data_IF_292600431688
#
_entry.id   IF_292600431688
#
_cell.length_a   1.000
_cell.length_b   1.000
_cell.length_c   1.000
_cell.angle_alpha   90.00
_cell.angle_beta   90.00
_cell.angle_gamma   90.00
#
_symmetry.space_group_name_H-M   'P 1'
#
loop_
_entity.id
_entity.type
_entity.pdbx_description
1 polymer ?
#
# COMPACT_ATOMS: atom_id res chain seq x y z
N UNK A 1 17.27 -15.01 -12.66
CA UNK A 1 16.70 -13.62 -13.34
C UNK A 1 17.45 -13.03 -14.10
N UNK A 2 17.17 -12.62 -15.33
CA UNK A 2 18.00 -11.89 -16.47
C UNK A 2 17.34 -10.52 -16.35
N UNK A 3 18.00 -9.17 -16.82
CA UNK A 3 17.89 -7.65 -16.29
C UNK A 3 16.17 -7.49 -17.32
N UNK A 4 16.19 -8.08 -18.42
CA UNK A 4 15.04 -8.46 -19.18
C UNK A 4 14.07 -8.61 -18.42
N UNK A 5 14.22 -9.81 -17.28
CA UNK A 5 12.61 -10.16 -17.16
C UNK A 5 12.41 -9.34 -15.95
N UNK A 6 13.44 -8.58 -14.89
CA UNK A 6 12.66 -7.53 -14.07
C UNK A 6 11.84 -6.37 -14.49
N UNK A 7 11.95 -5.73 -15.81
CA UNK A 7 11.60 -4.93 -16.57
C UNK A 7 9.99 -5.60 -17.16
N UNK A 8 10.32 -6.66 -17.51
CA UNK A 8 9.03 -6.82 -18.19
C UNK A 8 7.60 -7.45 -16.79
N UNK A 9 8.57 -8.11 -15.89
CA UNK A 9 7.98 -8.19 -14.93
C UNK A 9 7.33 -6.98 -14.08
N UNK A 10 8.48 -5.60 -14.13
CA UNK A 10 7.88 -4.57 -13.49
C UNK A 10 6.30 -3.91 -14.52
N UNK A 11 6.57 -4.00 -15.56
CA UNK A 11 5.52 -3.24 -16.54
C UNK A 11 4.28 -4.12 -16.32
N UNK A 12 4.11 -5.58 -16.30
CA UNK A 12 2.64 -6.35 -15.93
C UNK A 12 2.53 -6.42 -14.46
N UNK A 13 3.28 -5.75 -13.54
CA UNK A 13 2.65 -5.06 -12.40
C UNK A 13 1.49 -4.12 -12.25
N UNK A 14 3.01 -2.83 -13.13
CA UNK A 14 2.55 -1.68 -13.47
C UNK A 14 1.03 -1.72 -14.25
N UNK A 15 0.84 -2.29 -15.20
CA UNK A 15 -0.35 -2.63 -15.69
C UNK A 15 -1.34 -3.10 -15.24
N UNK A 16 -1.07 -4.21 -14.13
CA UNK A 16 -2.23 -4.82 -13.54
C UNK A 16 -2.51 -3.63 -12.08
N UNK A 17 -1.64 -2.91 -11.49
CA UNK A 17 -2.17 -1.80 -10.81
C UNK A 17 -2.97 -0.92 -11.49
N UNK A 18 -2.97 -0.09 -12.58
CA UNK A 18 -3.52 1.06 -13.48
C UNK A 18 -4.94 0.40 -13.86
N UNK A 19 -4.86 -1.09 -14.09
CA UNK A 19 -6.52 -2.05 -14.13
C UNK A 19 -7.11 -1.67 -12.79
N UNK A 20 -6.35 -2.36 -11.87
CA UNK A 20 -6.83 -2.29 -10.52
C UNK A 20 -7.42 -0.63 -9.96
N UNK A 21 -6.47 0.30 -10.56
CA UNK A 21 -7.08 1.71 -9.77
C UNK A 21 -8.59 2.13 -11.11
N UNK A 22 -8.57 2.06 -11.99
CA UNK A 22 -9.52 2.21 -13.01
C UNK A 22 -10.49 1.18 -12.38
N UNK A 23 -10.46 0.43 -12.58
CA UNK A 23 -11.89 -0.63 -11.65
C UNK A 23 -12.19 -0.38 -10.48
N UNK A 24 -11.61 0.66 -9.77
CA UNK A 24 -11.83 1.16 -8.24
C UNK A 24 -12.92 2.17 -8.24
N UNK A 25 -12.77 2.74 -9.23
CA UNK A 25 -13.65 4.02 -9.29
C UNK A 25 -14.38 4.22 -8.48
N UNK A 26 -14.75 5.46 -7.07
CA UNK A 26 -15.65 5.55 -6.46
C UNK A 26 -16.24 4.55 -5.40
N UNK A 27 -15.46 3.12 -5.18
CA UNK A 27 -15.49 2.77 -4.31
C UNK A 27 -13.41 2.39 -3.40
N UNK A 28 -13.89 2.25 -2.24
CA UNK A 28 -12.29 1.83 -1.33
C UNK A 28 -12.24 0.59 -1.88
N UNK A 29 -10.65 0.74 -2.47
CA UNK A 29 -9.90 -0.40 -2.57
C UNK A 29 -8.28 -0.18 -1.72
N UNK A 30 -8.01 -1.13 -1.39
CA UNK A 30 -6.56 -0.82 -0.68
C UNK A 30 -6.01 -1.71 -1.52
N UNK A 31 -4.59 -1.29 -2.08
CA UNK A 31 -4.01 -1.44 -2.91
C UNK A 31 -2.29 -1.52 -2.75
N UNK A 32 -1.55 -2.24 -2.26
CA UNK A 32 -0.18 -2.31 -2.15
C UNK A 32 0.60 -2.45 -3.30
N UNK A 33 1.78 -1.61 -3.29
CA UNK A 33 2.54 -1.38 -3.68
C UNK A 33 4.09 -1.56 -3.07
N UNK A 34 4.28 -2.81 -3.61
CA UNK A 34 6.13 -2.76 -2.60
C UNK A 34 7.25 -2.58 -3.86
N UNK A 35 8.01 -1.57 -3.45
CA UNK A 35 9.14 -0.89 -3.43
C UNK A 35 10.13 -0.35 -2.93
N UNK A 36 11.72 -0.86 -2.72
CA UNK A 36 12.27 -0.56 -1.93
C UNK A 36 13.35 0.52 -2.69
N UNK A 37 13.62 0.53 -3.41
CA UNK A 37 14.37 1.99 -4.73
C UNK A 37 13.20 2.79 -4.40
N UNK A 38 13.65 4.13 -4.32
CA UNK A 38 13.03 5.08 -3.83
C UNK A 38 12.51 5.94 -5.03
N UNK A 39 14.10 6.15 -5.94
CA UNK A 39 13.92 6.59 -7.56
C UNK A 39 12.67 5.71 -7.97
N UNK A 40 12.56 4.39 -8.35
CA UNK A 40 11.82 3.91 -9.25
C UNK A 40 10.49 3.87 -8.80
N UNK A 41 10.08 3.95 -7.39
CA UNK A 41 8.95 4.49 -6.76
C UNK A 41 8.01 5.85 -7.07
N UNK A 42 9.17 6.55 -6.98
CA UNK A 42 8.47 8.21 -7.50
C UNK A 42 8.66 8.22 -9.00
N UNK A 43 9.29 7.03 -9.96
CA UNK A 43 8.87 7.36 -11.09
C UNK A 43 7.46 6.85 -11.48
N UNK A 44 7.43 5.58 -10.84
CA UNK A 44 6.54 4.93 -11.18
C UNK A 44 5.45 5.75 -10.68
N UNK A 45 5.11 6.68 -9.67
CA UNK A 45 4.03 7.31 -8.93
C UNK A 45 3.74 8.41 -10.23
N UNK A 46 4.83 8.72 -10.65
CA UNK A 46 4.73 10.53 -11.74
C UNK A 46 4.38 9.65 -12.77
N UNK A 47 4.24 8.50 -13.02
CA UNK A 47 4.08 7.85 -14.64
C UNK A 47 2.21 7.68 -14.12
N UNK A 48 1.83 6.51 -13.46
CA UNK A 48 0.04 6.66 -13.31
C UNK A 48 -0.38 7.75 -12.86
N UNK A 49 -0.38 8.67 -11.98
CA UNK A 49 -0.86 9.80 -11.80
C UNK A 49 -1.27 10.86 -12.98
N UNK A 50 0.17 10.85 -14.03
CA UNK A 50 0.18 11.32 -15.04
C UNK A 50 -1.09 10.68 -15.82
N UNK A 51 -0.81 8.97 -16.34
CA UNK A 51 -1.70 8.23 -16.78
C UNK A 51 -3.10 8.80 -16.66
N UNK A 52 -3.48 8.64 -15.30
CA UNK A 52 -5.05 8.63 -14.43
C UNK A 52 -5.55 9.89 -14.70
N UNK A 53 -4.48 11.00 -14.84
CA UNK A 53 -5.09 12.70 -14.93
C UNK A 53 -5.75 13.10 -16.37
N UNK A 54 -5.23 11.83 -17.36
CA UNK A 54 -5.64 12.17 -19.03
C UNK A 54 -6.90 11.00 -19.05
N UNK A 55 -7.42 10.32 -17.76
CA UNK A 55 -8.60 10.25 -17.97
C UNK A 55 -9.09 10.40 -16.54
N UNK A 56 -9.33 11.85 -16.27
CA UNK A 56 -9.79 12.65 -15.70
C UNK A 56 -10.28 12.04 -14.00
N UNK A 57 -9.15 11.59 -13.38
CA UNK A 57 -9.28 10.94 -12.56
C UNK A 57 -8.02 11.88 -11.46
N UNK A 58 -8.69 12.43 -10.11
CA UNK A 58 -7.87 13.15 -9.62
C UNK A 58 -7.10 12.69 -9.24
N UNK A 59 -5.38 12.80 -8.33
CA UNK A 59 -4.66 12.41 -7.62
C UNK A 59 -4.02 13.00 -6.70
N UNK A 60 -4.06 12.63 -5.87
CA UNK A 60 -3.37 13.06 -4.46
C UNK A 60 -2.40 11.83 -3.98
N UNK A 61 -1.10 12.77 -2.57
CA UNK A 61 -0.26 12.26 -1.92
C UNK A 61 -0.91 12.42 -0.59
N UNK A 62 -0.91 11.65 -0.16
CA UNK A 62 -0.79 12.01 1.80
C UNK A 62 0.25 11.09 2.03
N UNK A 63 1.57 11.75 2.94
CA UNK A 63 2.43 10.99 3.64
C UNK A 63 1.61 10.84 5.38
N UNK A 64 1.77 9.27 6.07
CA UNK A 64 2.17 9.01 7.15
C UNK A 64 2.63 9.89 7.96
N UNK A 65 2.60 10.85 9.09
CA UNK A 65 3.22 11.66 9.84
C UNK A 65 4.00 10.89 10.87
N UNK A 66 5.38 10.51 11.62
CA UNK A 66 5.47 10.57 12.75
C UNK A 66 4.95 10.51 14.05
N UNK A 67 4.43 11.43 14.40
CA UNK A 67 3.60 11.85 15.52
C UNK A 67 2.30 11.12 15.33
N UNK A 68 1.65 11.47 14.39
CA UNK A 68 0.51 10.58 14.60
C UNK A 68 0.34 9.61 13.47
N UNK A 69 0.60 8.11 13.56
CA UNK A 69 1.08 7.50 12.34
C UNK A 69 -0.43 6.81 11.89
N UNK A 70 -1.47 7.62 11.81
CA UNK A 70 -2.94 6.99 11.23
C UNK A 70 -3.49 6.96 9.93
N UNK A 71 -3.01 6.24 9.25
CA UNK A 71 -3.97 6.24 8.01
C UNK A 71 -5.47 6.87 8.03
N UNK A 72 -6.06 6.49 8.62
CA UNK A 72 -7.25 6.84 8.63
C UNK A 72 -7.49 8.67 8.83
N UNK A 73 -6.52 8.83 9.69
CA UNK A 73 -6.45 10.26 10.13
C UNK A 73 -6.13 10.94 9.01
N UNK A 74 -4.84 10.74 8.43
CA UNK A 74 -4.11 11.21 7.26
C UNK A 74 -5.56 11.71 6.04
N UNK A 75 -6.20 10.81 5.72
CA UNK A 75 -7.19 9.88 5.00
C UNK A 75 -8.45 11.26 5.13
N UNK A 76 -9.01 11.34 6.66
CA UNK A 76 -10.06 12.35 6.95
C UNK A 76 -9.60 13.96 6.68
N UNK A 77 -8.42 14.08 6.93
CA UNK A 77 -7.59 15.51 6.62
C UNK A 77 -7.55 16.11 5.50
N UNK A 78 -6.70 15.04 4.43
CA UNK A 78 -7.19 15.08 2.83
C UNK A 78 -8.78 15.74 2.97
N UNK A 79 -9.44 14.55 2.67
CA UNK A 79 -10.44 14.63 2.64
C UNK A 79 -11.62 16.18 2.82
N UNK A 80 -11.34 16.49 3.99
CA UNK A 80 -11.97 17.80 4.51
C UNK A 80 -11.26 19.02 3.81
N UNK A 81 -10.09 18.79 3.21
CA UNK A 81 -9.54 20.62 2.78
C UNK A 81 -9.29 20.16 0.87
N UNK A 82 -10.20 18.81 0.50
CA UNK A 82 -9.88 19.02 -1.01
C UNK A 82 -11.76 18.76 -0.72
N UNK A 83 -12.24 19.93 -1.25
CA UNK A 83 -13.99 19.74 -1.92
C UNK A 83 -14.17 18.61 -2.68
N UNK A 84 -12.99 18.71 -3.96
CA UNK A 84 -13.34 17.50 -4.58
C UNK A 84 -13.81 16.15 -4.45
N UNK A 85 -12.88 15.58 -3.30
CA UNK A 85 -13.11 14.46 -2.29
C UNK A 85 -14.51 14.09 -2.11
N UNK A 86 -15.08 15.41 -1.58
CA UNK A 86 -16.34 15.42 -0.30
C UNK A 86 -17.20 14.92 -1.66
N UNK A 87 -17.39 15.72 -3.28
CA UNK A 87 -18.40 15.69 -4.27
C UNK A 87 -18.47 14.23 -4.25
N UNK A 88 -17.48 13.42 -4.08
CA UNK A 88 -17.06 12.13 -4.68
C UNK A 88 -16.84 11.87 -5.94
N UNK A 89 -15.95 13.00 -6.77
CA UNK A 89 -15.35 12.87 -7.74
C UNK A 89 -14.26 11.75 -7.98
N UNK A 90 -14.44 11.03 -8.99
CA UNK A 90 -13.09 10.02 -9.60
C UNK A 90 -11.73 10.27 -9.10
N UNK A 91 -10.81 9.77 -7.95
CA UNK A 91 -9.56 10.28 -6.88
C UNK A 91 -9.17 8.69 -6.95
N UNK A 92 -7.39 8.75 -7.11
CA UNK A 92 -6.74 8.37 -6.05
C UNK A 92 -5.50 8.60 -5.49
N UNK A 93 -5.64 8.09 -4.17
CA UNK A 93 -4.91 8.62 -3.05
C UNK A 93 -3.58 7.32 -3.30
N UNK A 94 -2.55 8.24 -3.04
CA UNK A 94 -1.00 7.52 -3.00
C UNK A 94 -0.51 8.03 -1.86
N UNK A 95 -0.73 7.11 -0.57
CA UNK A 95 0.05 6.89 0.20
C UNK A 95 1.44 7.11 0.88
N UNK A 96 2.11 7.63 1.32
CA UNK A 96 3.63 7.31 1.52
C UNK A 96 3.96 7.54 3.09
N UNK A 97 5.06 7.29 3.37
CA UNK A 97 6.12 7.52 4.42
C UNK A 97 5.93 6.65 5.96
N UNK A 98 5.50 5.63 5.34
CA UNK A 98 5.42 4.49 6.44
C UNK A 98 6.76 3.56 6.38
N UNK A 99 7.55 3.45 5.64
CA UNK A 99 8.67 3.36 5.57
C UNK A 99 9.53 4.10 6.34
N UNK A 100 9.48 5.78 6.65
CA UNK A 100 9.78 6.30 7.68
C UNK A 100 9.88 6.35 8.80
N UNK A 101 8.55 5.66 9.25
CA UNK A 101 8.34 5.45 10.53
C UNK A 101 9.44 4.76 11.57
N UNK A 102 10.03 5.05 12.66
CA UNK A 102 10.74 4.12 13.11
C UNK A 102 10.29 3.63 13.59
N UNK A 103 11.17 2.16 13.27
CA UNK A 103 10.88 0.68 14.49
C UNK A 103 11.17 0.73 15.59
N UNK A 104 11.90 1.31 16.05
CA UNK A 104 12.58 1.44 17.45
C UNK A 104 12.01 3.06 17.90
N UNK A 105 11.34 2.88 19.37
CA UNK A 105 11.55 3.76 20.14
C UNK A 105 12.52 4.05 21.02
N UNK A 106 13.21 4.90 22.13
CA UNK A 106 14.03 4.38 22.81
C UNK A 106 13.18 4.93 24.20
N UNK A 107 12.17 6.11 24.45
CA UNK A 107 11.42 6.33 25.14
C UNK A 107 9.67 6.17 25.15
N UNK A 108 9.41 5.34 24.19
CA UNK A 108 7.87 4.88 24.42
C UNK A 108 7.70 3.57 23.85
N UNK A 109 6.72 3.25 24.73
CA UNK A 109 6.51 2.01 24.99
C UNK A 109 5.60 1.09 23.81
N UNK A 110 5.33 1.96 22.73
CA UNK A 110 5.60 1.21 21.29
C UNK A 110 6.13 2.18 20.60
N UNK A 111 6.69 1.65 19.31
CA UNK A 111 7.59 1.92 18.11
C UNK A 111 6.33 2.83 17.14
N UNK A 112 6.95 3.87 15.96
CA UNK A 112 5.47 4.68 15.44
C UNK A 112 5.26 3.71 14.45
N UNK A 113 6.17 2.69 14.14
CA UNK A 113 5.44 1.25 13.07
C UNK A 113 4.49 0.75 13.76
N UNK A 114 4.68 0.06 15.34
CA UNK A 114 3.59 -0.61 15.60
C UNK A 114 2.75 0.16 16.43
N UNK A 115 2.42 1.70 16.01
CA UNK A 115 1.39 2.31 16.50
C UNK A 115 0.68 2.36 15.09
N UNK A 116 1.33 2.66 14.35
CA UNK A 116 0.66 2.34 12.94
C UNK A 116 -0.03 1.57 12.39
N UNK A 117 0.67 -0.22 12.64
CA UNK A 117 -0.42 -1.01 12.49
C UNK A 117 -1.20 -1.72 13.17
N UNK A 118 -0.94 -1.00 14.53
CA UNK A 118 -2.23 -1.12 15.75
C UNK A 118 -3.57 -0.18 14.97
N UNK A 119 -3.21 1.11 14.94
CA UNK A 119 -3.93 2.41 14.27
C UNK A 119 -4.61 1.06 13.06
N UNK A 120 -4.32 0.75 11.75
CA UNK A 120 -4.59 -0.32 10.76
C UNK A 120 -5.59 -1.25 11.39
N UNK A 121 -5.23 -1.96 12.05
CA UNK A 121 -5.81 -2.93 13.03
C UNK A 121 -7.15 -2.60 13.17
N UNK A 122 -6.99 -1.46 14.17
CA UNK A 122 -8.16 -1.08 15.01
C UNK A 122 -9.28 0.25 14.13
N UNK A 123 -8.81 0.82 13.23
CA UNK A 123 -9.29 1.75 12.23
C UNK A 123 -10.06 1.15 10.83
N UNK A 124 -10.05 -0.16 10.34
CA UNK A 124 -9.91 -0.86 9.26
C UNK A 124 -11.51 -0.22 8.70
N UNK A 125 -12.73 -0.39 9.36
CA UNK A 125 -14.19 -0.54 9.12
C UNK A 125 -14.03 1.11 9.33
N UNK A 126 -13.71 2.13 9.61
CA UNK A 126 -13.70 3.29 9.55
C UNK A 126 -13.10 3.72 8.20
N UNK A 127 -12.27 3.11 7.11
CA UNK A 127 -12.02 3.22 5.97
C UNK A 127 -13.18 3.16 5.12
N UNK A 128 -14.23 2.17 4.98
CA UNK A 128 -15.00 1.91 4.19
C UNK A 128 -15.77 3.56 4.34
N UNK A 129 -16.11 4.84 4.72
CA UNK A 129 -16.42 6.23 4.62
C UNK A 129 -15.48 6.64 3.19
N UNK A 130 -14.85 6.17 3.03
CA UNK A 130 -14.07 6.80 1.65
C UNK A 130 -14.13 5.51 0.67
N UNK A 131 -14.67 6.52 -0.62
CA UNK A 131 -14.78 6.15 -1.73
C UNK A 131 -14.00 6.02 -2.94
N UNK A 132 -12.90 6.10 -2.63
CA UNK A 132 -11.62 5.82 -3.54
C UNK A 132 -10.85 4.51 -3.14
N UNK A 133 -10.23 4.00 -4.35
CA UNK A 133 -8.99 3.51 -4.34
C UNK A 133 -7.49 3.92 -3.46
N UNK A 134 -6.70 3.70 -2.92
CA UNK A 134 -6.09 3.63 -1.90
C UNK A 134 -4.59 2.94 -2.00
N UNK A 135 -3.71 3.66 -3.13
CA UNK A 135 -1.80 2.69 -3.04
C UNK A 135 -1.34 3.15 -1.79
N UNK A 136 -0.88 2.04 -0.71
CA UNK A 136 -0.23 2.16 -0.13
C UNK A 136 1.35 1.63 -0.26
N UNK A 137 2.08 2.50 -0.70
CA UNK A 137 3.72 2.60 -0.73
C UNK A 137 4.49 1.87 0.22
N UNK A 138 4.98 0.73 0.10
CA UNK A 138 5.83 0.10 1.36
C UNK A 138 6.78 -0.07 1.24
N UNK A 139 8.08 -0.77 1.53
CA UNK A 139 9.26 -1.40 1.28
C UNK A 139 8.78 -3.17 1.60
N UNK A 140 9.56 -3.88 1.39
CA UNK A 140 9.44 -5.37 1.78
C UNK A 140 9.23 -5.40 3.26
N UNK A 141 10.56 -4.97 3.52
CA UNK A 141 10.24 -5.21 5.65
C UNK A 141 9.05 -4.89 5.94
N UNK A 142 8.67 -3.67 5.16
CA UNK A 142 7.43 -3.17 6.21
C UNK A 142 5.92 -4.14 5.44
N UNK A 143 6.11 -4.24 4.82
CA UNK A 143 4.89 -5.74 3.76
C UNK A 143 4.80 -7.11 4.90
N UNK A 144 6.42 -7.37 5.05
CA UNK A 144 5.93 -8.87 5.96
C UNK A 144 5.44 -8.29 7.35
N UNK A 145 6.09 -7.36 7.98
CA UNK A 145 5.54 -6.45 9.51
C UNK A 145 3.58 -6.33 9.29
N UNK A 146 3.62 -5.92 8.46
CA UNK A 146 2.33 -5.35 7.94
C UNK A 146 1.05 -6.59 8.04
N UNK A 147 1.79 -7.50 7.17
CA UNK A 147 1.29 -8.80 7.33
C UNK A 147 0.96 -9.49 9.23
N UNK A 148 1.78 -9.49 9.35
CA UNK A 148 1.90 -10.25 10.81
C UNK A 148 1.20 -9.27 11.83
N UNK A 149 1.47 -8.15 11.50
CA UNK A 149 0.69 -7.09 12.60
C UNK A 149 -0.81 -6.50 12.44
N UNK A 150 -1.16 -6.51 11.24
CA UNK A 150 -2.52 -5.83 11.17
C UNK A 150 -3.38 -6.91 9.98
N UNK A 151 -3.54 -8.26 10.62
CA UNK A 151 -4.10 -9.43 9.80
C UNK A 151 -5.14 -8.93 8.94
N UNK A 152 -6.08 -8.65 9.57
CA UNK A 152 -7.60 -7.82 9.36
C UNK A 152 -7.43 -6.75 8.37
N UNK A 153 -6.34 -5.97 8.34
CA UNK A 153 -6.49 -4.94 7.77
C UNK A 153 -5.86 -5.71 6.36
N UNK A 154 -4.75 -6.55 6.26
CA UNK A 154 -4.21 -7.11 5.14
C UNK A 154 -4.97 -7.96 4.28
N UNK A 155 -6.07 -8.70 5.28
CA UNK A 155 -7.26 -9.67 4.38
C UNK A 155 -8.47 -8.64 3.51
N UNK A 156 -8.43 -7.01 3.81
CA UNK A 156 -8.80 -6.24 3.01
C UNK A 156 -8.00 -5.85 1.51
N UNK A 157 -7.05 -6.41 1.91
CA UNK A 157 -5.79 -5.66 0.04
C UNK A 157 -7.32 -6.39 -0.96
N UNK A 158 -7.03 -5.17 -2.24
CA UNK A 158 -7.52 -5.66 -3.43
C UNK A 158 -6.27 -6.27 -4.21
N UNK A 159 -4.95 -6.16 -4.03
CA UNK A 159 -3.83 -6.91 -4.72
C UNK A 159 -2.64 -6.31 -3.91
N UNK A 160 -1.56 -7.07 -4.33
CA UNK A 160 0.06 -6.81 -4.36
C UNK A 160 0.63 -6.39 -5.32
N UNK A 161 1.28 -5.40 -5.35
CA UNK A 161 2.39 -5.35 -7.22
C UNK A 161 3.52 -4.97 -6.11
N UNK A 162 4.38 -5.29 -6.96
CA UNK A 162 6.11 -5.80 -6.86
C UNK A 162 6.56 -5.05 -8.14
N UNK A 163 7.88 -4.31 -7.27
CA UNK A 163 8.48 -3.39 -8.04
C UNK A 163 10.19 -3.58 -7.50
N UNK A 164 10.78 -4.18 -8.58
CA UNK A 164 12.16 -3.82 -8.57
C UNK A 164 13.10 -3.53 -8.95
N UNK A 165 14.11 -2.58 -8.99
CA UNK A 165 15.45 -2.36 -9.65
C UNK A 165 15.95 -3.69 -10.22
N UNK A 166 16.81 -3.50 -12.02
CA UNK A 166 17.84 -4.38 -12.30
C UNK A 166 18.46 -5.20 -11.36
N UNK A 167 19.33 -4.14 -10.57
CA UNK A 167 20.47 -4.62 -9.67
C UNK A 167 20.27 -5.22 -8.64
N UNK A 168 18.97 -5.93 -7.82
CA UNK A 168 18.52 -6.25 -7.25
C UNK A 168 18.43 -7.48 -6.72
N UNK A 169 19.84 -8.58 -6.84
CA UNK A 169 19.89 -9.61 -7.10
C UNK A 169 19.37 -10.19 -5.29
N UNK A 170 18.23 -10.44 -4.73
CA UNK A 170 17.46 -11.40 -4.19
C UNK A 170 16.61 -11.17 -4.01
N UNK A 171 15.68 -12.17 -4.80
CA UNK A 171 14.03 -12.41 -4.20
C UNK A 171 13.44 -13.96 -5.01
N UNK A 172 14.17 -14.94 -4.67
CA UNK A 172 14.16 -16.00 -5.09
C UNK A 172 13.08 -16.63 -4.06
N UNK A 173 12.34 -16.25 -2.57
CA UNK A 173 11.92 -16.97 -1.83
C UNK A 173 10.66 -16.57 -1.72
N UNK A 174 10.53 -15.31 -1.77
CA UNK A 174 9.15 -15.02 -1.41
C UNK A 174 7.58 -15.09 -2.48
N UNK A 175 7.94 -15.27 -3.91
CA UNK A 175 7.22 -15.14 -4.69
C UNK A 175 6.46 -16.45 -4.74
N UNK A 176 6.49 -17.47 -4.23
CA UNK A 176 6.10 -18.88 -3.90
C UNK A 176 5.09 -19.01 -2.87
N UNK A 177 5.36 -18.95 -1.41
CA UNK A 177 4.43 -19.31 -0.33
C UNK A 177 3.29 -18.24 -0.35
N UNK A 178 3.52 -16.71 -0.68
CA UNK A 178 2.26 -16.19 -0.70
C UNK A 178 1.16 -15.95 -0.97
N UNK A 179 0.93 -17.31 -2.09
CA UNK A 179 -0.40 -17.33 -2.81
C UNK A 179 -1.47 -18.37 -2.02
N UNK A 180 -0.90 -18.87 -1.04
CA UNK A 180 -1.75 -19.61 -0.31
C UNK A 180 -1.87 -19.80 1.11
N UNK A 181 -2.32 -18.56 1.60
CA UNK A 181 -3.01 -18.46 3.17
C UNK A 181 -3.69 -19.32 3.46
N UNK A 182 -4.29 -20.12 2.71
CA UNK A 182 -5.13 -21.40 3.06
C UNK A 182 -4.59 -22.41 3.75
N UNK A 183 -3.29 -22.52 3.53
CA UNK A 183 -2.40 -24.08 3.91
C UNK A 183 -2.15 -23.42 5.34
N UNK A 184 -1.84 -22.31 5.61
CA UNK A 184 -1.42 -22.27 7.09
C UNK A 184 -2.33 -21.81 8.28
N UNK A 185 -3.62 -23.00 8.27
CA UNK A 185 -4.77 -22.51 9.40
C UNK A 185 -5.13 -23.91 9.34
N UNK A 186 -4.44 -24.98 8.75
CA UNK A 186 -4.67 -26.42 9.03
C UNK A 186 -4.00 -27.22 10.01
N UNK A 187 -3.35 -26.82 10.48
CA UNK A 187 -2.15 -27.69 11.97
C UNK A 187 -2.05 -26.79 13.29
N UNK A 188 -3.39 -25.85 13.20
CA UNK A 188 -3.27 -25.36 14.67
C UNK A 188 -4.69 -26.02 15.75
N UNK A 189 -5.62 -27.30 14.86
CA UNK A 189 -7.01 -27.73 15.35
C UNK A 189 -6.24 -29.51 15.58
N UNK A 190 -5.75 -29.67 16.19
CA UNK A 190 -5.04 -30.83 16.94
C UNK A 190 -3.67 -31.01 17.59
N UNK A 191 -4.22 -31.04 19.20
CA UNK A 191 -3.94 -31.16 20.38
C UNK A 191 -4.02 -30.33 21.31
#
# INVERSE_FOLDING_TARGET
>A
MTTVDVKAENQRNYLKLIVALEASQGILNLLIAVCDDRNLRETLIKQYETELRQQDFLTYRVRVRNQDPSLRYALAQLVEQEPDLQQEKPAVITVLGVDELLSVKLDAPKSEQERFFGYLQWTREALRQFRFPIVLWITEPILVRLAERAPDFWSWRGGVFWFSRESTRVHKYCQREYFSVSDCIGDFIDK
#
